data_IF_423216807770
#
_entry.id   IF_423216807770
#
_cell.length_a   1.000
_cell.length_b   1.000
_cell.length_c   1.000
_cell.angle_alpha   90.00
_cell.angle_beta   90.00
_cell.angle_gamma   90.00
#
_symmetry.space_group_name_H-M   'P 1'
#
loop_
_entity.id
_entity.type
_entity.pdbx_description
1 polymer ?
#
# COMPACT_ATOMS: atom_id res chain seq x y z
N UNK A 1 -9.12 11.49 27.65
CA UNK A 1 -7.90 11.65 26.57
C UNK A 1 -7.93 10.81 25.65
N UNK A 2 -8.22 12.17 24.44
CA UNK A 2 -8.71 11.64 23.07
C UNK A 2 -7.26 10.51 22.46
N UNK A 3 -7.48 9.73 21.81
CA UNK A 3 -6.22 8.79 21.59
C UNK A 3 -6.00 9.36 20.26
N UNK A 4 -4.83 10.29 19.83
CA UNK A 4 -4.37 9.96 18.38
C UNK A 4 -3.73 8.71 18.02
N UNK A 5 -4.96 8.37 16.74
CA UNK A 5 -4.21 7.11 16.26
C UNK A 5 -3.89 7.62 15.17
N UNK A 6 -2.31 7.94 14.92
CA UNK A 6 -1.71 8.36 13.76
C UNK A 6 -1.42 6.68 12.66
N UNK A 7 -2.10 7.03 11.60
CA UNK A 7 -2.07 5.91 10.94
C UNK A 7 -0.66 5.96 10.36
N UNK A 8 0.03 4.80 10.45
CA UNK A 8 0.98 4.19 9.44
C UNK A 8 0.85 4.19 8.05
N UNK A 9 2.22 4.36 7.17
CA UNK A 9 1.79 4.74 5.53
C UNK A 9 1.17 2.77 4.93
N UNK A 10 1.41 2.13 5.68
CA UNK A 10 1.15 1.28 5.08
C UNK A 10 -0.62 1.62 4.82
N UNK A 11 -1.40 1.55 6.30
CA UNK A 11 -3.10 2.04 5.90
C UNK A 11 -3.09 3.50 5.53
N UNK A 12 -2.20 4.03 5.54
CA UNK A 12 -2.75 5.23 4.29
C UNK A 12 -2.86 4.95 3.15
N UNK A 13 -1.69 4.20 2.31
CA UNK A 13 -1.91 3.48 1.30
C UNK A 13 -2.99 2.74 1.20
N UNK A 14 -3.38 1.75 1.77
CA UNK A 14 -4.29 0.67 2.10
C UNK A 14 -5.55 1.40 1.55
N UNK A 15 -5.78 2.38 2.57
CA UNK A 15 -6.78 3.17 2.19
C UNK A 15 -7.09 4.00 0.91
N UNK A 16 -6.27 4.46 0.45
CA UNK A 16 -5.83 5.33 -0.93
C UNK A 16 -6.42 4.15 -2.22
N UNK A 17 -5.55 2.89 -2.37
CA UNK A 17 -5.88 1.68 -2.92
C UNK A 17 -7.41 1.40 -3.27
N UNK A 18 -7.97 1.38 -2.00
CA UNK A 18 -9.12 1.07 -1.97
C UNK A 18 -10.17 2.45 -2.39
N UNK A 19 -10.17 3.37 -1.81
CA UNK A 19 -10.25 4.80 -2.46
C UNK A 19 -10.93 5.04 -3.79
N UNK A 20 -9.82 4.40 -4.43
CA UNK A 20 -8.92 4.64 -6.50
C UNK A 20 -9.68 3.61 -6.77
N UNK A 21 -10.33 2.49 -5.95
CA UNK A 21 -10.58 1.36 -6.73
C UNK A 21 -9.62 0.64 -7.47
N UNK A 22 -8.29 0.96 -6.96
CA UNK A 22 -7.03 -0.20 -7.68
C UNK A 22 -7.24 -1.60 -8.18
N UNK A 23 -6.52 -1.99 -8.76
CA UNK A 23 -6.84 -3.74 -9.10
C UNK A 23 -5.21 -4.11 -8.31
N UNK A 24 -5.39 -4.66 -7.45
CA UNK A 24 -4.74 -5.16 -6.62
C UNK A 24 -3.72 -6.44 -7.41
N UNK A 25 -4.31 -7.25 -8.46
CA UNK A 25 -3.62 -8.47 -9.20
C UNK A 25 -2.95 -7.60 -10.61
N UNK A 26 -3.47 -6.37 -11.03
CA UNK A 26 -3.18 -5.49 -12.19
C UNK A 26 -1.08 -5.00 -11.53
N UNK A 27 -1.69 -4.87 -10.31
CA UNK A 27 -0.44 -3.40 -9.69
C UNK A 27 0.54 -4.24 -9.32
N UNK A 28 0.53 -5.67 -9.07
CA UNK A 28 1.26 -7.03 -9.02
C UNK A 28 2.15 -7.46 -10.41
N UNK A 29 1.20 -7.32 -11.09
CA UNK A 29 1.84 -7.88 -12.39
C UNK A 29 2.25 -6.67 -13.15
N UNK A 30 2.58 -5.27 -12.85
CA UNK A 30 3.35 -3.84 -12.79
C UNK A 30 4.56 -4.59 -12.75
N UNK A 31 5.72 -3.93 -14.02
CA UNK A 31 6.95 -4.35 -14.25
C UNK A 31 7.92 -3.96 -13.29
N UNK A 32 7.10 -2.73 -12.85
CA UNK A 32 7.87 -1.81 -11.54
C UNK A 32 7.23 -2.20 -10.28
N UNK A 33 6.42 -2.59 -9.83
CA UNK A 33 6.10 -3.35 -8.70
C UNK A 33 6.87 -4.54 -7.81
N UNK A 34 7.00 -5.49 -8.49
CA UNK A 34 7.39 -6.50 -8.61
C UNK A 34 7.52 -7.64 -7.12
N UNK A 35 6.11 -6.97 -6.78
CA UNK A 35 5.48 -7.25 -5.34
C UNK A 35 4.31 -8.62 -5.64
N UNK A 36 4.99 -9.54 -5.35
CA UNK A 36 3.86 -11.01 -5.04
C UNK A 36 2.48 -10.41 -4.87
N UNK A 37 1.64 -10.98 -5.18
CA UNK A 37 0.03 -10.33 -5.19
C UNK A 37 -0.26 -10.50 -3.60
N UNK A 38 0.19 -11.79 -3.32
CA UNK A 38 -0.29 -12.26 -1.81
C UNK A 38 0.25 -10.82 -1.01
N UNK A 39 1.58 -10.85 -1.26
CA UNK A 39 2.41 -9.49 0.04
C UNK A 39 1.50 -8.35 0.03
N UNK A 40 1.15 -7.55 -1.64
CA UNK A 40 0.91 -6.55 -1.58
C UNK A 40 -1.09 -6.98 -1.07
N UNK A 41 -1.71 -8.48 -1.29
CA UNK A 41 -2.74 -8.19 -0.40
C UNK A 41 -3.12 -8.51 1.16
N UNK A 42 -1.79 -9.32 1.76
CA UNK A 42 -2.06 -9.08 3.18
C UNK A 42 -1.27 -7.67 3.87
N UNK A 43 -0.24 -6.98 3.59
CA UNK A 43 -0.50 -5.27 3.46
C UNK A 43 -1.10 -4.56 3.31
N UNK A 44 -2.01 -4.27 2.58
CA UNK A 44 -2.90 -3.52 2.05
C UNK A 44 -4.06 -3.49 2.14
N UNK A 45 -5.15 -5.04 2.19
CA UNK A 45 -5.99 -5.21 2.25
C UNK A 45 -6.71 -6.32 3.24
N UNK A 46 -5.68 -7.39 3.57
CA UNK A 46 -6.42 -8.56 4.52
C UNK A 46 -6.32 -7.39 6.07
N UNK A 47 -7.47 -7.22 7.07
CA UNK A 47 -8.03 -6.72 7.73
C UNK A 47 -7.41 -7.41 9.17
N UNK A 48 -7.04 -8.54 9.19
CA UNK A 48 -6.39 -10.12 10.22
C UNK A 48 -4.88 -9.90 10.11
N UNK A 49 -4.48 -9.06 9.30
CA UNK A 49 -3.03 -9.55 9.18
C UNK A 49 -1.70 -8.58 8.63
N UNK A 50 -1.33 -7.90 9.66
CA UNK A 50 -0.70 -6.69 9.89
C UNK A 50 0.92 -6.96 9.73
N UNK A 51 1.22 -7.01 8.14
CA UNK A 51 2.07 -6.98 7.67
C UNK A 51 2.47 -5.55 7.01
N UNK A 52 3.56 -4.74 7.45
CA UNK A 52 3.63 -3.41 6.83
C UNK A 52 4.76 -3.89 5.82
N UNK A 53 4.30 -2.80 4.48
CA UNK A 53 4.66 -2.55 3.04
C UNK A 53 6.38 -2.15 3.67
N UNK A 54 7.57 -2.83 2.95
CA UNK A 54 8.53 -2.55 3.01
C UNK A 54 8.95 -1.80 2.37
N UNK A 55 9.60 -0.92 2.65
CA UNK A 55 10.12 0.75 2.15
C UNK A 55 10.20 0.68 0.98
N UNK A 56 10.91 -0.47 0.01
CA UNK A 56 11.15 -0.81 -1.54
C UNK A 56 9.89 -1.16 -2.01
N UNK A 57 8.84 -2.24 -1.53
CA UNK A 57 7.43 -1.89 -1.70
C UNK A 57 7.05 -1.22 -1.76
N UNK A 58 7.00 0.06 -1.05
CA UNK A 58 5.86 0.93 -0.79
C UNK A 58 6.23 2.09 -2.01
N UNK A 59 7.87 2.09 -2.47
CA UNK A 59 8.32 2.98 -3.68
C UNK A 59 8.10 2.42 -4.59
N UNK A 60 7.72 0.89 -4.65
CA UNK A 60 7.55 0.45 -6.47
C UNK A 60 5.88 0.35 -6.20
N UNK A 61 5.44 0.85 -5.49
CA UNK A 61 3.88 1.52 -5.78
C UNK A 61 3.58 2.58 -6.33
N UNK A 62 4.37 3.33 -5.73
CA UNK A 62 4.48 4.59 -5.74
C UNK A 62 4.50 5.09 -7.89
N UNK A 63 5.61 4.29 -7.45
CA UNK A 63 6.21 4.46 -8.85
C UNK A 63 5.16 3.40 -10.02
N UNK A 64 4.56 2.68 -9.63
CA UNK A 64 3.63 2.05 -10.91
C UNK A 64 2.76 2.88 -10.96
N UNK A 65 1.62 3.63 -9.75
CA UNK A 65 0.49 4.41 -10.02
C UNK A 65 1.04 5.81 -10.02
N UNK A 66 2.35 6.55 -10.95
CA UNK A 66 2.70 7.72 -10.64
C UNK A 66 2.58 8.84 -9.00
N UNK A 67 2.74 7.89 -8.26
CA UNK A 67 2.09 8.40 -6.98
C UNK A 67 3.43 9.23 -6.01
N UNK A 68 3.64 10.40 -5.32
CA UNK A 68 4.54 11.15 -4.48
C UNK A 68 4.36 10.84 -3.21
N UNK A 69 5.48 9.48 -2.88
CA UNK A 69 5.52 9.21 -1.77
C UNK A 69 5.45 10.35 -0.25
N UNK A 70 5.97 11.56 -0.85
CA UNK A 70 5.88 12.62 0.29
C UNK A 70 4.48 12.37 1.18
N UNK A 71 2.79 12.19 0.34
CA UNK A 71 1.77 12.16 0.43
C UNK A 71 1.02 11.25 1.51
N UNK A 72 1.74 10.24 1.43
CA UNK A 72 1.65 9.18 2.99
C UNK A 72 2.41 9.59 4.18
N UNK A 73 3.53 10.45 4.60
CA UNK A 73 4.25 10.62 5.07
C UNK A 73 3.30 11.17 6.46
#
# INVERSE_FOLDING_TARGET
MRKIIVKGVTKKVGEYLEENKVNLSKLALAEESKIPYYLLYVSVRDKHLERDLRADEFLSICVALNLNPVDFI
#
